data_IF_760795228725
#
_entry.id   IF_760795228725
#
_cell.length_a   1.000
_cell.length_b   1.000
_cell.length_c   1.000
_cell.angle_alpha   90.00
_cell.angle_beta   90.00
_cell.angle_gamma   90.00
#
_symmetry.space_group_name_H-M   'P 1'
#
loop_
_entity.id
_entity.type
_entity.pdbx_description
1 polymer ?
#
# COMPACT_ATOMS: atom_id res chain seq x y z
N UNK A 1 7.72 -7.99 30.45
CA UNK A 1 7.22 -9.26 30.24
C UNK A 1 7.32 -9.71 29.41
N UNK A 2 8.54 -10.76 29.54
CA UNK A 2 8.70 -11.80 27.99
C UNK A 2 7.40 -12.62 27.63
N UNK A 3 6.57 -11.75 26.48
CA UNK A 3 5.62 -12.40 26.42
C UNK A 3 6.52 -13.57 25.09
N UNK A 4 6.49 -14.72 25.70
CA UNK A 4 6.87 -16.64 25.08
C UNK A 4 6.90 -16.51 24.23
N UNK A 5 6.39 -15.54 22.78
CA UNK A 5 6.33 -16.04 21.53
C UNK A 5 5.58 -17.45 21.32
N UNK A 6 4.37 -17.88 21.94
CA UNK A 6 3.66 -19.15 22.21
C UNK A 6 3.17 -19.01 20.34
N UNK A 7 2.84 -20.23 19.88
CA UNK A 7 2.01 -20.36 18.58
C UNK A 7 0.97 -20.38 18.68
N UNK A 8 -0.01 -19.39 18.10
CA UNK A 8 -1.23 -18.42 18.46
C UNK A 8 -1.99 -19.25 17.36
N UNK A 9 -3.87 -19.92 17.63
CA UNK A 9 -4.35 -20.29 16.71
C UNK A 9 -4.49 -19.77 15.42
N UNK A 10 -4.29 -20.01 14.28
CA UNK A 10 -4.20 -19.15 13.05
C UNK A 10 -5.25 -18.43 12.63
N UNK A 11 -5.16 -17.02 12.45
CA UNK A 11 -6.31 -16.00 11.97
C UNK A 11 -6.54 -15.57 10.85
N UNK A 12 -7.55 -15.78 10.24
CA UNK A 12 -7.98 -15.96 8.65
C UNK A 12 -7.30 -16.86 7.99
N UNK A 13 -7.24 -16.33 6.66
CA UNK A 13 -7.42 -17.85 5.72
C UNK A 13 -5.81 -17.95 5.68
N UNK A 14 -4.92 -19.24 5.23
CA UNK A 14 -3.83 -19.68 5.21
C UNK A 14 -3.19 -19.56 4.37
N UNK A 15 -2.01 -19.71 3.93
CA UNK A 15 -1.04 -20.02 2.84
C UNK A 15 -1.69 -20.88 1.79
N UNK A 16 -2.07 -21.91 2.77
CA UNK A 16 -2.02 -23.02 1.11
C UNK A 16 -3.69 -23.08 1.26
N UNK A 17 -4.79 -22.07 1.53
CA UNK A 17 -5.79 -21.63 1.05
C UNK A 17 -5.82 -20.59 -0.02
N UNK A 18 -5.00 -19.78 0.49
CA UNK A 18 -4.58 -18.58 -0.89
C UNK A 18 -3.95 -19.08 -1.96
N UNK A 19 -3.12 -19.91 -2.13
CA UNK A 19 -2.32 -19.76 -3.36
C UNK A 19 -2.86 -21.15 -3.40
N UNK A 20 -3.50 -21.66 -4.93
CA UNK A 20 -4.18 -22.30 -5.81
C UNK A 20 -3.63 -23.42 -6.16
N UNK A 21 -3.92 -24.93 -6.06
CA UNK A 21 -3.24 -25.96 -6.80
C UNK A 21 -2.49 -26.95 -5.64
N UNK A 22 -3.04 -28.14 -5.41
CA UNK A 22 -3.17 -29.71 -4.63
C UNK A 22 -1.42 -30.09 -4.73
N UNK A 23 -0.70 -28.97 -5.46
CA UNK A 23 0.45 -29.63 -5.75
C UNK A 23 1.53 -28.71 -4.76
N UNK A 24 1.16 -27.33 -4.20
CA UNK A 24 1.62 -26.15 -3.67
C UNK A 24 1.37 -26.64 -2.26
N UNK A 25 -0.21 -27.09 -2.12
CA UNK A 25 -0.21 -26.99 -0.52
C UNK A 25 0.35 -27.65 0.51
N UNK A 26 0.98 -28.43 0.10
CA UNK A 26 2.15 -29.04 1.25
C UNK A 26 3.32 -28.26 1.74
N UNK A 27 3.91 -27.43 0.56
CA UNK A 27 4.64 -26.61 0.78
C UNK A 27 4.40 -25.41 1.24
N UNK A 28 3.33 -24.67 0.84
CA UNK A 28 2.92 -23.76 1.68
C UNK A 28 2.23 -23.35 3.05
N UNK A 29 1.97 -25.00 3.38
CA UNK A 29 1.42 -25.39 4.71
C UNK A 29 2.27 -25.27 5.37
N UNK A 30 3.67 -25.45 5.07
CA UNK A 30 5.04 -26.27 5.93
C UNK A 30 5.52 -24.28 5.90
N UNK A 31 6.02 -23.82 4.75
CA UNK A 31 5.91 -22.49 5.19
C UNK A 31 5.35 -21.37 5.92
N UNK A 32 3.83 -21.47 5.86
CA UNK A 32 3.62 -21.17 6.96
C UNK A 32 3.69 -21.58 8.83
N UNK A 33 4.08 -22.75 8.98
CA UNK A 33 4.66 -23.19 10.26
C UNK A 33 5.63 -22.49 10.61
N UNK A 34 6.77 -22.59 9.24
CA UNK A 34 7.95 -21.52 9.70
C UNK A 34 7.97 -20.40 9.51
N UNK A 35 7.06 -19.41 9.19
CA UNK A 35 6.65 -18.06 9.14
C UNK A 35 5.96 -17.81 10.54
N UNK A 36 4.97 -18.71 11.08
CA UNK A 36 4.66 -18.40 11.87
C UNK A 36 5.64 -18.66 13.06
N UNK A 37 6.36 -19.38 13.31
CA UNK A 37 7.35 -19.59 14.13
C UNK A 37 8.31 -18.33 14.53
N UNK A 38 8.48 -17.29 13.72
CA UNK A 38 9.46 -16.58 13.67
C UNK A 38 8.42 -14.88 14.38
N UNK A 39 9.09 -14.91 15.55
CA UNK A 39 8.32 -14.07 16.72
C UNK A 39 8.13 -12.56 16.00
N UNK A 40 9.48 -12.52 15.03
CA UNK A 40 9.14 -11.18 14.46
C UNK A 40 8.38 -10.78 13.25
N UNK A 41 7.73 -11.79 13.04
CA UNK A 41 6.74 -12.30 11.92
C UNK A 41 5.32 -12.45 12.60
N UNK A 42 5.28 -12.93 13.38
CA UNK A 42 3.92 -13.10 13.97
C UNK A 42 3.60 -12.55 15.05
N UNK A 43 4.54 -11.66 15.48
CA UNK A 43 4.39 -10.29 16.43
C UNK A 43 3.28 -10.85 17.72
N UNK A 44 2.95 -11.42 18.40
CA UNK A 44 1.92 -12.48 19.23
C UNK A 44 2.11 -11.14 20.24
N UNK A 45 2.86 -10.62 20.87
CA UNK A 45 2.39 -9.67 22.00
C UNK A 45 2.36 -7.95 21.83
N UNK A 46 2.27 -7.53 20.37
CA UNK A 46 1.51 -6.18 19.74
C UNK A 46 0.43 -6.75 19.52
N UNK A 47 -0.14 -7.35 18.75
CA UNK A 47 -1.57 -8.41 18.31
C UNK A 47 -2.38 -7.40 19.80
N UNK A 48 -3.55 -6.70 19.17
CA UNK A 48 -4.81 -6.40 20.33
C UNK A 48 -5.44 -7.63 20.75
N UNK A 49 -5.48 -7.51 21.70
CA UNK A 49 -6.28 -8.79 22.77
C UNK A 49 -7.99 -8.06 22.54
N UNK A 50 -8.77 -9.23 21.76
CA UNK A 50 -10.00 -8.98 21.99
C UNK A 50 -10.72 -9.33 23.52
N UNK A 51 -11.61 -8.30 23.43
CA UNK A 51 -12.22 -8.39 24.89
C UNK A 51 -13.75 -8.85 24.72
N UNK A 52 -14.23 -10.23 25.17
CA UNK A 52 -15.04 -11.00 24.93
C UNK A 52 -16.68 -10.40 25.16
N UNK A 53 -16.06 -8.81 26.60
CA UNK A 53 -17.45 -8.57 27.23
C UNK A 53 -16.84 -6.69 27.42
N UNK A 54 -17.91 -5.94 26.22
CA UNK A 54 -17.76 -4.72 25.91
C UNK A 54 -18.71 -4.18 27.22
N UNK A 55 -17.21 -3.11 27.73
CA UNK A 55 -18.10 -2.02 28.68
C UNK A 55 -19.43 -1.36 27.68
N UNK A 56 -20.19 -0.90 28.71
CA UNK A 56 -21.65 -0.15 28.24
C UNK A 56 -21.60 1.12 28.00
N UNK A 57 -19.96 1.57 28.36
CA UNK A 57 -19.41 2.93 28.06
C UNK A 57 -18.01 3.62 27.42
N UNK A 58 -17.89 3.88 26.53
CA UNK A 58 -16.53 4.49 26.29
C UNK A 58 -16.23 6.18 26.06
N UNK A 59 -15.00 6.68 26.36
CA UNK A 59 -15.00 7.71 25.68
C UNK A 59 -14.72 8.24 24.30
N UNK A 60 -14.48 7.08 23.40
CA UNK A 60 -14.19 7.23 21.95
C UNK A 60 -14.81 5.88 21.68
N UNK A 61 -15.22 5.47 20.73
CA UNK A 61 -15.71 4.53 19.67
C UNK A 61 -15.06 4.86 18.11
N UNK A 62 -14.25 4.04 17.69
CA UNK A 62 -13.87 3.77 16.42
C UNK A 62 -14.36 3.17 15.92
N UNK A 63 -14.78 3.59 14.76
CA UNK A 63 -15.42 2.11 13.60
C UNK A 63 -14.83 1.92 12.59
N UNK A 64 -14.30 0.53 12.31
CA UNK A 64 -13.30 0.44 11.81
C UNK A 64 -11.69 0.46 11.91
N UNK A 65 -11.22 -0.97 11.88
CA UNK A 65 -9.52 -1.05 12.57
C UNK A 65 -8.82 -0.62 11.30
N UNK A 66 -9.13 -0.39 9.88
CA UNK A 66 -8.15 -0.09 8.94
C UNK A 66 -7.31 1.07 9.20
N UNK A 67 -6.37 1.46 7.90
CA UNK A 67 -5.33 2.16 8.28
C UNK A 67 -5.32 3.58 8.90
N UNK A 68 -6.51 4.53 9.04
CA UNK A 68 -7.03 5.45 9.62
C UNK A 68 -7.40 5.55 10.73
N UNK A 69 -8.79 4.18 11.11
CA UNK A 69 -9.08 4.08 12.25
C UNK A 69 -8.18 3.25 13.40
N UNK A 70 -7.30 2.42 12.91
CA UNK A 70 -6.05 2.17 14.04
C UNK A 70 -5.25 3.21 14.30
N UNK A 71 -4.93 3.81 13.59
CA UNK A 71 -4.41 5.13 13.87
C UNK A 71 -4.53 5.86 14.92
N UNK A 72 -6.04 6.36 14.44
CA UNK A 72 -6.98 7.02 15.52
C UNK A 72 -6.92 6.37 16.89
N UNK A 73 -7.38 5.36 17.26
CA UNK A 73 -7.45 4.55 17.94
C UNK A 73 -6.29 3.89 18.84
N UNK A 74 -5.11 3.92 18.42
CA UNK A 74 -3.63 3.82 19.00
C UNK A 74 -3.85 5.10 19.68
N UNK A 75 -3.67 6.16 18.90
CA UNK A 75 -3.23 7.48 19.69
C UNK A 75 -4.15 7.97 20.64
N UNK A 76 -5.61 7.75 20.35
CA UNK A 76 -6.73 7.95 21.54
C UNK A 76 -5.90 7.58 22.76
N UNK A 77 -5.33 5.92 22.73
CA UNK A 77 -4.96 5.18 23.37
C UNK A 77 -3.66 5.83 24.07
N UNK A 78 -2.75 6.50 23.39
CA UNK A 78 -1.72 6.73 24.36
C UNK A 78 -1.99 7.54 25.75
N UNK A 79 -3.30 8.33 25.67
CA UNK A 79 -3.64 8.88 26.98
C UNK A 79 -4.65 8.09 27.64
N UNK A 80 -3.91 7.84 29.14
CA UNK A 80 -4.52 6.51 29.96
C UNK A 80 -5.88 6.87 30.27
N UNK A 81 -5.96 8.04 30.24
CA UNK A 81 -7.43 8.48 31.03
C UNK A 81 -8.21 8.36 30.26
N UNK A 82 -8.31 7.83 28.73
CA UNK A 82 -9.32 7.79 27.65
C UNK A 82 -9.53 6.13 27.63
N UNK A 83 -11.20 5.77 27.57
CA UNK A 83 -10.87 4.25 27.36
C UNK A 83 -11.60 4.62 25.53
N UNK A 84 -11.16 3.64 25.01
CA UNK A 84 -11.19 4.01 23.04
C UNK A 84 -11.83 2.38 23.23
N UNK A 85 -12.90 1.98 22.40
CA UNK A 85 -13.27 0.64 22.06
C UNK A 85 -13.18 1.20 20.46
N UNK A 86 -12.50 -0.22 19.78
CA UNK A 86 -12.44 -0.06 18.42
C UNK A 86 -12.69 -1.63 17.65
N UNK A 87 -13.90 -1.13 17.09
CA UNK A 87 -14.96 -2.27 16.44
C UNK A 87 -14.04 -2.38 14.81
N UNK A 88 -14.16 -3.36 14.65
CA UNK A 88 -13.50 -3.79 13.16
C UNK A 88 -14.89 -5.23 12.82
N UNK A 89 -14.83 -5.49 11.44
CA UNK A 89 -15.84 -6.39 11.12
C UNK A 89 -14.58 -7.80 10.54
N UNK A 90 -13.63 -7.18 10.05
CA UNK A 90 -12.47 -8.44 10.46
C UNK A 90 -11.91 -8.96 11.08
N UNK A 91 -10.90 -10.39 10.45
CA UNK A 91 -10.17 -10.53 12.10
C UNK A 91 -8.71 -10.13 12.37
N UNK A 92 -7.77 -10.25 13.17
CA UNK A 92 -6.57 -9.57 12.98
C UNK A 92 -6.34 -10.22 11.90
N UNK A 93 -4.77 -9.88 11.23
CA UNK A 93 -3.89 -9.92 10.16
C UNK A 93 -3.66 -11.56 10.22
N UNK A 94 -3.87 -12.15 9.14
CA UNK A 94 -2.55 -13.28 9.11
C UNK A 94 -1.07 -13.47 9.07
N UNK A 95 -0.60 -13.87 9.37
CA UNK A 95 0.97 -13.50 9.14
C UNK A 95 1.30 -14.11 8.26
N UNK A 96 0.87 -14.31 7.13
CA UNK A 96 1.15 -14.59 5.75
C UNK A 96 1.19 -13.38 4.55
N UNK A 97 0.33 -12.32 5.62
CA UNK A 97 0.32 -10.66 4.95
C UNK A 97 1.81 -9.92 5.15
N UNK A 98 2.13 -10.41 6.24
CA UNK A 98 3.54 -9.56 6.57
C UNK A 98 4.79 -10.08 5.63
N UNK A 99 4.50 -10.88 4.65
CA UNK A 99 5.39 -11.11 3.91
C UNK A 99 4.82 -10.35 2.19
N UNK A 100 5.23 -9.25 1.93
CA UNK A 100 5.58 -8.50 0.95
C UNK A 100 4.93 -9.34 -0.35
N UNK A 101 5.55 -10.23 -0.45
CA UNK A 101 5.30 -10.39 -1.68
C UNK A 101 4.37 -11.72 -2.36
N UNK A 102 3.45 -11.71 -0.95
CA UNK A 102 2.29 -12.21 -0.55
C UNK A 102 0.71 -11.54 -0.42
N UNK A 103 0.72 -10.41 -0.43
CA UNK A 103 -0.22 -9.39 -0.92
C UNK A 103 -1.03 -9.49 -2.05
N UNK A 104 -1.14 -10.21 -2.99
CA UNK A 104 -1.63 -10.54 -4.11
C UNK A 104 -2.47 -11.53 -4.02
N UNK A 105 -2.11 -12.03 -3.24
CA UNK A 105 -2.68 -13.60 -2.80
C UNK A 105 -3.97 -13.69 -1.95
N UNK A 106 -4.18 -12.91 -0.91
CA UNK A 106 -5.20 -12.10 -0.51
C UNK A 106 -6.31 -11.42 -0.74
N UNK A 107 -6.32 -11.28 -1.93
CA UNK A 107 -6.97 -10.24 -2.96
C UNK A 107 -7.56 -11.43 -3.18
N UNK A 108 -9.37 -11.12 -3.29
CA UNK A 108 -10.50 -12.48 -3.37
C UNK A 108 -10.46 -13.30 -2.03
N UNK A 109 -9.58 -13.43 -1.09
CA UNK A 109 -9.77 -13.90 -0.03
C UNK A 109 -10.59 -13.67 0.76
N UNK A 110 -11.13 -13.77 1.93
CA UNK A 110 -11.93 -13.80 3.22
C UNK A 110 -11.48 -12.71 3.86
N UNK A 111 -9.99 -12.42 3.81
CA UNK A 111 -10.21 -10.88 4.45
C UNK A 111 -10.35 -9.92 3.50
N UNK A 112 -11.04 -10.01 2.02
CA UNK A 112 -11.51 -9.10 1.24
C UNK A 112 -12.73 -8.65 1.04
N UNK A 113 -13.18 -7.77 1.66
CA UNK A 113 -14.76 -7.05 0.94
C UNK A 113 -15.02 -7.76 -0.20
N UNK A 114 -14.39 -7.66 -0.87
CA UNK A 114 -14.80 -8.29 -2.42
C UNK A 114 -15.53 -7.72 -2.74
N UNK A 115 -15.77 -6.18 -2.88
CA UNK A 115 -16.67 -5.22 -3.71
C UNK A 115 -16.67 -5.65 -4.99
N UNK A 116 -18.06 -5.15 -5.50
CA UNK A 116 -18.03 -4.98 -7.10
C UNK A 116 -18.42 -3.76 -7.24
N UNK A 117 -18.31 -2.87 -8.72
CA UNK A 117 -18.33 -1.41 -8.46
C UNK A 117 -19.95 -2.02 -9.37
N UNK A 118 -20.98 -0.62 -9.21
CA UNK A 118 -22.01 -0.44 -10.44
C UNK A 118 -21.28 -0.62 -11.70
N UNK A 119 -22.27 -0.97 -12.64
CA UNK A 119 -21.91 -0.99 -13.81
C UNK A 119 -21.75 0.62 -14.81
N UNK A 120 -20.93 1.04 -15.38
CA UNK A 120 -20.31 2.29 -15.86
C UNK A 120 -20.65 1.84 -17.14
N UNK A 121 -20.76 3.03 -18.12
CA UNK A 121 -20.39 3.03 -19.43
C UNK A 121 -18.85 3.43 -20.12
N UNK A 122 -18.32 4.24 -19.36
CA UNK A 122 -16.41 4.48 -19.07
C UNK A 122 -15.82 3.92 -18.44
N UNK A 123 -15.87 2.72 -17.99
CA UNK A 123 -15.17 1.93 -16.95
C UNK A 123 -15.32 0.03 -17.18
N UNK A 124 -14.23 -0.67 -17.16
CA UNK A 124 -13.98 -2.21 -17.37
C UNK A 124 -14.76 -2.57 -18.16
N UNK A 125 -14.79 -1.74 -19.57
CA UNK A 125 -15.15 -2.17 -21.04
C UNK A 125 -14.47 -3.62 -21.33
N UNK A 126 -13.55 -4.42 -20.68
CA UNK A 126 -13.78 -5.77 -21.09
C UNK A 126 -14.51 -6.66 -20.33
N UNK A 127 -15.30 -6.52 -19.67
CA UNK A 127 -15.71 -7.19 -18.87
C UNK A 127 -17.34 -7.21 -19.31
N UNK A 128 -18.11 -8.02 -19.90
CA UNK A 128 -19.48 -8.37 -20.24
C UNK A 128 -20.64 -7.40 -18.99
N UNK A 129 -20.74 -7.31 -17.93
CA UNK A 129 -21.08 -6.57 -17.06
C UNK A 129 -20.84 -5.63 -16.54
N UNK A 130 -19.65 -4.98 -17.35
CA UNK A 130 -18.88 -3.52 -17.38
C UNK A 130 -18.88 -3.06 -15.94
N UNK A 131 -18.50 -4.48 -14.67
CA UNK A 131 -18.21 -4.51 -13.02
C UNK A 131 -16.71 -4.27 -13.10
N UNK A 132 -16.02 -3.52 -12.21
CA UNK A 132 -14.56 -3.26 -11.64
C UNK A 132 -15.03 -4.29 -10.42
N UNK A 133 -14.01 -5.03 -10.06
CA UNK A 133 -13.69 -5.66 -9.08
C UNK A 133 -12.95 -4.63 -8.17
N UNK A 134 -13.08 -4.61 -6.77
CA UNK A 134 -12.55 -3.12 -6.18
C UNK A 134 -12.21 -3.89 -4.78
N UNK A 135 -10.74 -4.92 -4.85
CA UNK A 135 -10.78 -5.02 -2.94
C UNK A 135 -10.76 -3.69 -2.31
N UNK A 136 -10.74 -4.47 -0.83
CA UNK A 136 -11.07 -3.09 0.12
C UNK A 136 -10.80 -4.83 1.48
N UNK A 137 -9.93 -4.44 2.40
CA UNK A 137 -9.22 -5.24 3.45
C UNK A 137 -10.23 -5.10 4.38
N UNK A 138 -10.77 -6.30 4.82
CA UNK A 138 -12.24 -6.63 5.66
C UNK A 138 -10.60 -7.39 7.13
N UNK A 139 -10.05 -6.89 7.32
CA UNK A 139 -9.54 -7.53 9.31
C UNK A 139 -8.66 -6.17 9.51
N UNK A 140 -8.17 -6.14 10.44
CA UNK A 140 -7.50 -4.71 11.39
C UNK A 140 -6.14 -4.93 10.75
N UNK A 141 -6.01 -3.51 10.45
CA UNK A 141 -5.09 -2.61 9.54
C UNK A 141 -6.21 -2.42 8.01
N UNK A 142 -7.08 -3.16 8.13
CA UNK A 142 -7.98 -2.96 6.64
C UNK A 142 -6.91 -3.23 5.01
N UNK A 143 -7.53 -2.29 4.46
CA UNK A 143 -6.40 -2.00 3.34
C UNK A 143 -4.92 -1.98 3.24
N UNK A 144 -4.17 -1.71 3.86
CA UNK A 144 -2.99 -1.46 4.13
C UNK A 144 -2.19 -3.20 4.46
N UNK A 145 -3.04 -3.93 4.99
CA UNK A 145 -2.43 -5.24 4.97
C UNK A 145 -2.51 -6.17 3.57
N UNK A 146 -2.93 -5.26 3.11
CA UNK A 146 -3.09 -6.06 1.18
C UNK A 146 -2.73 -5.13 0.57
N UNK A 147 -1.94 -3.99 0.54
CA UNK A 147 -1.75 -2.99 -0.46
C UNK A 147 0.31 -3.66 -0.98
N UNK A 148 0.10 -2.92 -2.16
CA UNK A 148 1.61 -2.93 -3.03
C UNK A 148 2.23 -2.20 -2.32
N UNK A 149 2.15 -1.58 -0.95
CA UNK A 149 3.58 -1.22 -0.04
C UNK A 149 4.00 -0.04 -0.46
N UNK A 150 3.51 0.37 -1.67
CA UNK A 150 3.87 2.56 -2.10
C UNK A 150 3.70 3.08 -1.68
N UNK A 151 5.08 3.71 -0.59
CA UNK A 151 4.87 4.87 -0.24
C UNK A 151 5.07 5.76 -0.99
N UNK A 152 4.11 6.42 -0.88
CA UNK A 152 4.22 8.13 -1.47
C UNK A 152 3.55 9.21 -0.97
N UNK A 153 4.04 10.49 -0.87
CA UNK A 153 3.02 11.75 -0.39
C UNK A 153 2.50 12.46 -1.35
N UNK A 154 1.39 13.12 -1.26
CA UNK A 154 0.57 14.15 -2.57
C UNK A 154 1.65 15.29 -2.41
N UNK A 155 1.40 15.71 -3.78
CA UNK A 155 2.18 17.50 -3.78
C UNK A 155 1.36 18.14 -2.62
N UNK A 156 2.54 19.33 -2.74
CA UNK A 156 2.03 20.08 -1.67
C UNK A 156 0.80 21.18 -2.12
N UNK A 157 0.65 20.91 -3.49
CA UNK A 157 -0.81 21.97 -4.17
C UNK A 157 -1.62 21.30 -3.64
N UNK A 158 -1.80 19.49 -3.54
CA UNK A 158 -3.15 19.13 -3.08
C UNK A 158 -3.51 19.39 -2.17
N UNK A 159 -2.82 19.46 -0.88
CA UNK A 159 -3.27 19.70 0.38
C UNK A 159 -3.57 21.13 0.50
N UNK A 160 -2.83 22.38 -0.22
CA UNK A 160 -3.35 24.15 -0.42
C UNK A 160 -4.24 24.08 -0.66
N UNK A 161 -5.01 23.55 -1.78
CA UNK A 161 -5.53 23.65 -2.77
C UNK A 161 -6.99 22.97 -1.77
N UNK A 162 -7.11 22.26 -0.86
CA UNK A 162 -7.51 22.00 0.59
C UNK A 162 -8.03 22.84 0.94
N UNK A 163 -6.80 23.36 1.42
CA UNK A 163 -7.13 24.59 2.22
C UNK A 163 -7.92 25.95 1.92
N UNK A 164 -7.33 25.99 0.51
CA UNK A 164 -8.17 27.16 -0.12
C UNK A 164 -10.01 26.71 -0.63
N UNK A 165 -10.19 25.39 -0.25
CA UNK A 165 -11.26 25.06 -0.68
C UNK A 165 -12.57 25.49 0.64
N UNK A 166 -11.63 26.06 1.71
CA UNK A 166 -12.22 26.37 2.87
C UNK A 166 -11.82 25.09 4.08
N UNK A 167 -10.55 24.20 3.56
CA UNK A 167 -10.39 23.02 5.08
C UNK A 167 -9.75 23.15 5.53
N UNK A 168 -9.28 24.38 6.21
CA UNK A 168 -8.53 25.33 7.72
C UNK A 168 -7.61 24.01 8.36
N UNK A 169 -6.17 24.17 8.45
CA UNK A 169 -5.25 23.16 8.93
C UNK A 169 -5.73 22.43 8.40
N UNK A 170 -5.29 22.24 6.77
CA UNK A 170 -4.80 21.17 5.83
C UNK A 170 -3.93 21.59 4.76
N UNK A 171 -3.54 22.93 5.15
CA UNK A 171 -2.34 22.97 4.21
C UNK A 171 -1.36 22.33 4.35
N UNK A 172 -0.53 22.32 3.04
CA UNK A 172 0.64 21.09 3.08
C UNK A 172 1.58 21.82 4.34
N UNK A 173 1.89 22.29 4.85
CA UNK A 173 2.15 23.27 5.85
C UNK A 173 2.04 23.01 7.34
N UNK A 174 0.09 22.52 7.75
CA UNK A 174 -0.30 21.79 8.64
C UNK A 174 0.07 20.53 8.91
N UNK A 175 -0.32 19.88 7.32
CA UNK A 175 0.09 18.47 7.20
C UNK A 175 1.05 18.20 7.48
N UNK A 176 2.51 18.26 7.22
CA UNK A 176 3.68 17.92 6.54
C UNK A 176 4.07 17.38 8.13
N UNK A 177 3.93 18.12 9.25
CA UNK A 177 4.50 17.65 10.88
C UNK A 177 4.52 16.12 10.82
N UNK A 178 2.28 15.88 10.35
CA UNK A 178 1.85 14.54 10.46
C UNK A 178 2.27 13.57 9.62
N UNK A 179 2.65 14.13 8.84
CA UNK A 179 3.88 12.88 7.22
C UNK A 179 5.23 12.60 8.30
N UNK A 180 5.95 13.70 8.95
CA UNK A 180 7.11 13.22 9.38
C UNK A 180 7.06 12.23 10.94
N UNK A 181 6.13 12.85 11.97
CA UNK A 181 5.31 11.82 13.15
C UNK A 181 5.02 10.50 12.65
N UNK A 182 4.60 10.61 11.63
CA UNK A 182 4.02 9.08 11.46
C UNK A 182 5.40 7.94 10.66
N UNK A 183 6.12 8.25 10.18
CA UNK A 183 7.73 7.62 9.76
C UNK A 183 8.13 7.58 10.44
N UNK A 184 9.09 6.14 10.18
CA UNK A 184 10.66 5.73 10.61
C UNK A 184 11.21 5.75 9.79
N UNK A 185 11.71 6.59 8.89
CA UNK A 185 12.47 5.99 7.68
C UNK A 185 13.71 5.88 7.51
N UNK A 186 13.93 4.26 7.14
CA UNK A 186 15.38 4.04 7.45
C UNK A 186 16.62 4.05 6.68
N UNK A 187 16.13 5.53 5.39
CA UNK A 187 17.18 5.89 4.69
C UNK A 187 17.18 7.31 4.60
N UNK A 188 16.53 7.96 5.90
CA UNK A 188 16.34 9.57 6.26
C UNK A 188 17.44 9.86 5.76
N UNK A 189 18.41 9.95 5.61
CA UNK A 189 20.23 10.25 5.20
C UNK A 189 20.43 10.59 4.01
N UNK A 190 19.46 10.01 2.82
CA UNK A 190 19.65 9.51 1.51
C UNK A 190 18.31 10.36 0.68
N UNK A 191 17.28 11.12 2.02
CA UNK A 191 16.35 11.59 0.96
C UNK A 191 16.14 13.14 1.89
N UNK A 192 15.26 13.97 0.75
CA UNK A 192 15.28 15.79 0.89
C UNK A 192 15.54 16.09 2.32
N UNK A 193 16.06 16.93 2.64
CA UNK A 193 16.21 17.31 3.78
C UNK A 193 14.97 18.33 4.33
N UNK A 194 14.76 18.07 5.78
CA UNK A 194 13.36 18.37 6.38
C UNK A 194 11.94 18.38 5.98
N UNK A 195 11.76 17.11 4.99
CA UNK A 195 10.99 16.28 4.44
C UNK A 195 10.70 14.69 5.44
N UNK A 196 11.16 14.67 5.78
CA UNK A 196 11.62 13.51 6.49
C UNK A 196 11.92 12.94 7.89
N UNK A 197 11.02 11.91 8.78
CA UNK A 197 11.32 12.08 10.01
C UNK A 197 11.58 10.21 10.52
N UNK A 198 12.25 9.92 11.64
CA UNK A 198 12.39 8.91 12.19
C UNK A 198 11.97 8.62 13.52
N UNK A 199 11.51 7.08 13.89
CA UNK A 199 10.71 6.71 15.34
C UNK A 199 9.68 7.23 15.66
N UNK A 200 8.70 7.27 13.89
CA UNK A 200 7.14 7.02 14.10
C UNK A 200 6.97 5.31 14.04
N UNK A 201 5.76 5.54 14.30
CA UNK A 201 5.52 4.02 13.79
C UNK A 201 5.03 2.98 12.95
N UNK A 202 5.22 3.94 11.56
CA UNK A 202 5.43 3.23 10.39
C UNK A 202 7.17 3.18 9.53
N UNK A 203 7.44 2.11 9.62
CA UNK A 203 8.89 1.92 8.95
C UNK A 203 8.85 2.34 7.52
N UNK A 204 9.63 2.99 7.19
CA UNK A 204 9.57 2.79 5.82
C UNK A 204 11.13 2.96 4.68
N UNK A 205 11.23 1.66 3.94
CA UNK A 205 12.16 1.79 3.52
C UNK A 205 11.71 0.75 1.69
N UNK A 206 13.19 1.68 1.30
CA UNK A 206 13.28 0.76 -0.29
C UNK A 206 13.42 -1.04 0.34
N UNK A 207 12.80 -1.44 -0.65
CA UNK A 207 13.11 -3.10 -1.09
C UNK A 207 14.50 -3.27 -0.74
N UNK A 208 14.80 -4.76 0.66
CA UNK A 208 16.19 -4.81 0.15
C UNK A 208 16.78 -5.41 -1.33
N UNK A 209 15.48 -6.30 -1.50
CA UNK A 209 15.87 -6.96 -3.32
C UNK A 209 15.14 -5.95 -3.81
N UNK A 210 16.08 -6.21 -5.21
CA UNK A 210 15.23 -5.13 -6.31
C UNK A 210 15.43 -5.88 -7.72
N UNK A 211 14.63 -6.71 -8.80
CA UNK A 211 14.82 -7.53 -9.56
C UNK A 211 15.92 -7.10 -10.62
N UNK A 212 16.71 -7.60 -11.22
CA UNK A 212 17.43 -7.06 -12.47
C UNK A 212 16.22 -6.21 -13.48
N UNK A 213 15.45 -6.62 -13.32
CA UNK A 213 14.34 -6.23 -14.71
C UNK A 213 13.97 -4.66 -14.13
N UNK A 214 13.69 -4.35 -12.82
CA UNK A 214 13.27 -2.80 -12.59
C UNK A 214 13.91 -1.57 -12.64
N UNK A 215 15.61 -2.15 -13.09
CA UNK A 215 16.23 -1.30 -13.27
C UNK A 215 16.18 -0.97 -15.05
N UNK A 216 15.93 -1.53 -15.65
CA UNK A 216 16.22 -1.67 -16.83
C UNK A 216 14.39 -1.39 -17.31
N UNK A 217 13.89 -1.15 -16.21
CA UNK A 217 12.54 -0.60 -16.64
C UNK A 217 12.30 1.08 -15.89
N UNK A 218 13.10 1.33 -15.27
CA UNK A 218 13.42 2.90 -14.48
C UNK A 218 14.39 3.85 -15.47
N UNK A 219 14.92 2.88 -16.67
CA UNK A 219 15.92 3.48 -17.92
C UNK A 219 14.58 3.15 -18.68
N UNK A 220 14.01 2.80 -18.97
CA UNK A 220 13.41 2.65 -20.08
C UNK A 220 12.17 3.80 -20.02
N UNK A 221 11.30 4.02 -18.80
CA UNK A 221 10.59 5.28 -18.16
C UNK A 221 11.67 6.42 -18.17
N UNK A 222 12.85 6.78 -18.41
CA UNK A 222 13.61 7.77 -18.32
C UNK A 222 13.62 8.28 -19.43
N UNK A 223 13.80 7.32 -20.64
CA UNK A 223 13.93 7.44 -21.75
C UNK A 223 12.41 7.68 -22.59
N UNK A 224 11.54 6.93 -22.20
CA UNK A 224 10.01 7.43 -22.68
C UNK A 224 9.12 8.59 -22.00
N UNK A 225 10.14 9.69 -21.24
CA UNK A 225 9.79 10.82 -21.27
C UNK A 225 8.35 10.62 -20.37
N UNK A 226 7.58 9.59 -19.28
CA UNK A 226 6.29 9.39 -19.19
C UNK A 226 6.09 10.95 -18.06
N UNK A 227 7.20 11.49 -17.71
CA UNK A 227 7.04 12.86 -17.01
C UNK A 227 7.43 13.96 -17.99
N UNK A 228 7.00 14.36 -18.44
CA UNK A 228 7.25 15.65 -19.22
C UNK A 228 6.15 16.03 -20.38
N UNK A 229 5.17 14.95 -20.76
CA UNK A 229 4.32 15.41 -22.09
C UNK A 229 3.76 16.57 -21.98
N UNK A 230 2.78 16.87 -21.07
CA UNK A 230 2.08 17.86 -20.95
C UNK A 230 2.93 19.57 -20.77
N UNK A 231 4.03 19.56 -20.24
CA UNK A 231 5.20 20.39 -20.18
C UNK A 231 5.72 20.68 -21.68
N UNK A 232 6.21 19.60 -22.42
CA UNK A 232 6.74 19.82 -24.06
C UNK A 232 5.73 20.25 -24.73
N UNK A 233 4.78 19.82 -24.71
CA UNK A 233 3.38 20.33 -25.54
C UNK A 233 3.22 21.94 -24.86
N UNK A 234 3.03 22.34 -23.85
CA UNK A 234 2.90 23.72 -23.07
C UNK A 234 4.38 24.38 -23.81
N UNK A 235 5.47 23.80 -23.50
CA UNK A 235 6.79 24.50 -23.93
C UNK A 235 6.78 24.99 -25.78
N UNK A 236 6.41 23.61 -26.05
CA UNK A 236 5.58 24.06 -27.60
C UNK A 236 4.85 25.12 -28.40
N UNK A 237 4.02 25.38 -27.49
CA UNK A 237 2.63 26.34 -27.96
C UNK A 237 1.74 25.60 -28.38
N UNK A 238 1.57 24.66 -27.57
CA UNK A 238 0.45 23.64 -27.97
C UNK A 238 -0.48 23.63 -26.66
N UNK A 239 -1.73 24.30 -26.08
CA UNK A 239 -2.02 24.71 -24.94
C UNK A 239 -2.89 25.45 -24.71
N UNK A 240 -3.25 25.68 -23.42
CA UNK A 240 -4.29 26.69 -22.78
C UNK A 240 -3.78 28.31 -23.75
N UNK A 241 -4.50 28.63 -24.56
CA UNK A 241 -4.45 29.91 -25.20
C UNK A 241 -3.49 30.93 -24.19
N UNK A 242 -4.23 31.50 -22.89
CA UNK A 242 -4.36 32.35 -21.80
C UNK A 242 -3.05 31.98 -21.23
N UNK A 243 -2.71 30.69 -20.98
CA UNK A 243 -1.87 30.17 -19.87
C UNK A 243 -0.67 30.49 -20.99
N UNK A 244 -0.30 30.17 -22.31
CA UNK A 244 0.78 30.20 -22.83
C UNK A 244 1.54 31.75 -23.33
N UNK A 245 0.46 32.33 -23.31
CA UNK A 245 0.62 33.95 -23.57
C UNK A 245 1.05 34.88 -22.26
N UNK A 246 0.45 33.94 -21.28
CA UNK A 246 0.94 34.80 -20.07
C UNK A 246 2.21 34.01 -19.70
N UNK A 247 2.88 33.30 -20.38
CA UNK A 247 4.25 33.04 -19.93
C UNK A 247 5.25 33.21 -21.06
N UNK A 248 4.37 34.11 -22.37
CA UNK A 248 5.27 34.57 -23.23
C UNK A 248 6.01 33.42 -24.16
N UNK A 249 5.03 32.42 -24.53
CA UNK A 249 4.77 31.13 -25.36
C UNK A 249 4.42 31.36 -26.59
N UNK A 250 4.65 31.73 -28.06
CA UNK A 250 3.60 31.53 -29.16
C UNK A 250 2.41 30.81 -29.15
N UNK A 251 1.98 30.89 -28.99
CA UNK A 251 0.56 30.03 -29.27
C UNK A 251 0.76 29.63 -30.72
N UNK A 252 0.99 28.28 -31.30
CA UNK A 252 0.52 27.35 -32.16
C UNK A 252 -0.59 26.81 -32.20
N UNK A 253 -1.24 26.15 -31.30
CA UNK A 253 -2.59 25.95 -30.90
C UNK A 253 -3.41 25.79 -29.70
N UNK A 254 -3.99 26.64 -29.81
CA UNK A 254 -4.80 26.45 -28.51
C UNK A 254 -5.97 25.25 -27.94
N UNK A 255 -5.28 24.37 -27.12
CA UNK A 255 -5.45 23.37 -26.94
C UNK A 255 -5.96 23.71 -25.32
N UNK A 256 -7.52 23.47 -24.30
CA UNK A 256 -7.67 24.27 -23.54
C UNK A 256 -8.01 22.97 -22.29
N UNK A 257 -7.75 21.94 -22.88
CA UNK A 257 -7.82 20.19 -22.09
C UNK A 257 -6.23 20.06 -21.73
N UNK A 258 -5.07 20.72 -22.04
CA UNK A 258 -3.86 20.15 -22.10
C UNK A 258 -3.34 20.99 -21.09
N UNK A 259 -2.96 19.64 -19.54
CA UNK A 259 -2.67 20.14 -18.16
C UNK A 259 -4.23 20.16 -17.26
N UNK A 260 -5.06 19.72 -17.59
CA UNK A 260 -6.21 19.83 -17.14
C UNK A 260 -7.03 18.34 -16.68
N UNK A 261 -7.86 18.27 -15.85
CA UNK A 261 -8.47 17.33 -15.65
C UNK A 261 -7.88 16.12 -15.26
N UNK A 262 -7.69 15.78 -13.59
CA UNK A 262 -6.68 14.88 -13.25
C UNK A 262 -6.89 14.54 -12.29
N UNK A 263 -6.50 13.97 -10.72
CA UNK A 263 -6.32 12.14 -11.53
C UNK A 263 -7.29 11.01 -10.39
N UNK A 264 -7.84 10.15 -10.76
CA UNK A 264 -7.61 8.84 -10.56
C UNK A 264 -6.33 8.43 -10.59
N UNK A 265 -5.64 7.25 -9.84
CA UNK A 265 -4.95 6.59 -10.48
C UNK A 265 -5.44 5.29 -11.01
N UNK A 266 -5.73 5.25 -12.41
CA UNK A 266 -6.62 4.55 -13.34
C UNK A 266 -5.36 3.83 -14.06
N UNK A 267 -5.19 2.75 -13.22
CA UNK A 267 -3.84 1.71 -13.49
C UNK A 267 -4.40 0.56 -14.58
N UNK A 268 -4.02 0.53 -15.49
CA UNK A 268 -3.77 -0.17 -16.84
C UNK A 268 -2.84 -1.12 -16.35
N UNK A 269 -2.83 -2.75 -16.57
CA UNK A 269 -1.89 -3.53 -16.22
C UNK A 269 -1.02 -3.67 -18.12
N UNK A 270 0.00 -3.33 -18.50
CA UNK A 270 0.28 -4.00 -19.67
C UNK A 270 1.62 -5.23 -19.28
N UNK A 271 0.87 -6.01 -20.14
CA UNK A 271 1.46 -7.63 -19.65
C UNK A 271 2.52 -7.18 -21.11
N UNK A 272 3.61 -7.69 -20.81
CA UNK A 272 4.77 -8.12 -21.83
C UNK A 272 5.57 -9.27 -21.37
N UNK A 273 5.37 -9.80 -22.85
CA UNK A 273 5.94 -11.40 -22.77
C UNK A 273 7.82 -10.98 -23.22
N UNK A 274 8.27 -11.67 -21.88
CA UNK A 274 9.96 -11.11 -22.18
C UNK A 274 10.56 -12.91 -22.57
N UNK A 275 10.77 -12.63 -23.24
CA UNK A 275 11.91 -14.01 -24.16
C UNK A 275 13.03 -14.15 -22.90
N UNK A 276 12.66 -13.94 -21.47
CA UNK A 276 13.83 -14.60 -20.51
C UNK A 276 12.88 -15.38 -19.60
N UNK A 277 13.71 -16.52 -19.41
CA UNK A 277 13.06 -17.22 -18.38
C UNK A 277 14.04 -17.04 -16.84
N UNK A 278 14.61 -15.99 -16.97
CA UNK A 278 14.76 -15.53 -14.92
C UNK A 278 13.60 -14.91 -14.10
N UNK A 279 12.58 -15.96 -14.35
CA UNK A 279 12.22 -16.00 -13.21
C UNK A 279 12.18 -16.76 -11.97
N UNK A 280 12.70 -16.04 -10.84
CA UNK A 280 13.14 -17.16 -9.77
C UNK A 280 11.92 -17.87 -9.00
N UNK A 281 11.74 -18.88 -9.28
CA UNK A 281 10.82 -19.75 -8.33
C UNK A 281 10.42 -20.00 -7.36
N UNK A 282 9.33 -20.25 -6.15
CA UNK A 282 9.19 -19.92 -5.13
C UNK A 282 9.58 -21.19 -4.58
N UNK A 283 10.69 -21.48 -4.30
CA UNK A 283 11.09 -22.83 -3.35
C UNK A 283 11.84 -22.33 -2.22
N UNK A 284 12.16 -24.12 -1.49
CA UNK A 284 12.83 -23.99 -0.36
C UNK A 284 14.03 -22.95 0.08
N UNK A 285 14.82 -22.73 -0.87
CA UNK A 285 16.10 -22.10 -0.63
C UNK A 285 15.63 -20.42 -0.87
N UNK A 286 14.45 -19.54 -1.54
CA UNK A 286 14.09 -18.45 -1.66
C UNK A 286 13.47 -18.14 -0.07
N UNK A 287 12.39 -19.29 0.01
CA UNK A 287 12.17 -19.31 1.57
C UNK A 287 12.84 -19.24 2.42
N UNK A 288 14.35 -19.77 2.65
CA UNK A 288 15.12 -19.53 3.47
C UNK A 288 15.97 -18.45 3.46
N UNK A 289 16.12 -18.25 2.70
CA UNK A 289 16.87 -16.43 2.61
C UNK A 289 16.16 -15.21 3.12
N UNK A 290 14.66 -15.35 3.01
CA UNK A 290 13.70 -14.57 3.69
C UNK A 290 13.19 -14.65 5.01
N UNK A 291 13.59 -16.29 5.42
CA UNK A 291 12.88 -16.87 7.09
C UNK A 291 14.53 -16.24 7.68
N UNK A 292 15.69 -16.20 6.90
CA UNK A 292 16.99 -16.23 7.85
C UNK A 292 17.25 -14.82 7.77
N UNK A 293 17.43 -13.64 6.89
CA UNK A 293 17.89 -12.59 6.40
C UNK A 293 16.77 -11.36 6.42
N UNK A 294 15.72 -11.95 6.13
CA UNK A 294 14.66 -10.72 5.63
C UNK A 294 14.82 -10.44 4.46
N UNK A 295 15.31 -11.38 3.13
CA UNK A 295 15.99 -10.29 1.88
C UNK A 295 15.63 -11.66 0.70
N UNK A 296 15.93 -10.94 -0.33
CA UNK A 296 15.38 -12.07 -1.01
C UNK A 296 13.96 -11.26 -2.30
N UNK A 297 13.76 -12.38 -2.59
CA UNK A 297 12.14 -12.16 -3.47
C UNK A 297 10.78 -11.78 -2.67
N UNK A 298 11.03 -12.43 -1.44
CA UNK A 298 9.81 -12.73 -0.65
C UNK A 298 9.69 -11.17 0.40
N UNK A 299 10.71 -10.38 0.08
CA UNK A 299 10.80 -9.15 0.76
C UNK A 299 10.58 -8.07 0.43
N UNK A 300 9.91 -8.36 -1.51
CA UNK A 300 9.72 -7.10 -2.07
C UNK A 300 7.96 -7.19 -2.70
N UNK A 301 7.30 -6.76 -3.39
CA UNK A 301 6.04 -7.05 -4.21
C UNK A 301 6.21 -7.19 -5.37
N UNK A 302 7.36 -7.67 -5.98
CA UNK A 302 7.40 -7.67 -7.26
C UNK A 302 7.22 -9.31 -7.22
N UNK A 303 5.89 -9.94 -8.61
CA UNK A 303 5.45 -10.80 -8.50
C UNK A 303 6.98 -12.33 -8.16
N UNK A 304 6.36 -12.82 -7.93
CA UNK A 304 6.70 -14.30 -7.08
C UNK A 304 6.16 -15.67 -8.86
N UNK A 305 6.63 -15.96 -9.73
CA UNK A 305 6.19 -16.82 -10.62
C UNK A 305 5.75 -18.32 -9.82
N UNK A 306 4.61 -18.69 -9.49
CA UNK A 306 4.74 -20.28 -8.75
C UNK A 306 5.09 -21.29 -9.84
#
# INVERSE_FOLDING_TARGET
MSCNCPLTPSMGPTLASTCGGTSFMLFMGLLEVFLRSQCDLEDPCNRPATRNAANTRYDFVVLGGGSAGATVAARLSEEPRFSVLLLEAGLDEPTGTQIPSFFFNFIGSDIDWQYSTESEDGACLNKEDRKCYWPRGKVLGGTSVMNGMTYMRGSRKDYDDWARLGNVGWSYRDVLPYFIRSEDNQQVNSMDYGYHGVGGPLTVMQFPYHPPLSYALLEAGKELGAVNSPQILLNSGLGPREELNAVGVPVIRDLPGVGKNLHNHVAYTLTFTINDTDTTPLNWATAMEYLLFRDGLMSGTGEMLL
#
